data_IF_101416915403
#
_entry.id   IF_101416915403
#
_cell.length_a   1.000
_cell.length_b   1.000
_cell.length_c   1.000
_cell.angle_alpha   90.00
_cell.angle_beta   90.00
_cell.angle_gamma   90.00
#
_symmetry.space_group_name_H-M   'P 1'
#
loop_
_entity.id
_entity.type
_entity.pdbx_description
1 polymer ?
#
# COMPACT_ATOMS: atom_id res chain seq x y z
N UNK A 1 -3.55 -15.83 -21.57
CA UNK A 1 -4.53 -14.32 -20.74
C UNK A 1 -3.81 -13.80 -20.42
N UNK A 2 -2.78 -12.34 -21.44
CA UNK A 2 -1.82 -11.83 -20.93
C UNK A 2 -2.73 -10.47 -19.71
N UNK A 3 -1.95 -10.89 -18.79
CA UNK A 3 -2.23 -9.88 -17.57
C UNK A 3 -1.24 -8.75 -17.94
N UNK A 4 -2.44 -7.54 -18.18
CA UNK A 4 -1.86 -6.62 -17.99
C UNK A 4 -1.55 -5.97 -16.69
N UNK A 5 -0.08 -6.06 -16.02
CA UNK A 5 0.18 -6.47 -15.28
C UNK A 5 0.53 -5.25 -14.76
N UNK A 6 0.70 -4.47 -15.36
CA UNK A 6 1.07 -2.74 -14.91
C UNK A 6 -0.08 -1.89 -15.49
N UNK A 7 -0.56 -1.01 -14.68
CA UNK A 7 -2.06 0.08 -14.50
C UNK A 7 -1.52 1.30 -14.90
N UNK A 8 -0.53 1.86 -14.13
CA UNK A 8 0.04 3.35 -14.37
C UNK A 8 1.28 3.23 -14.58
N UNK A 9 1.51 4.13 -14.70
CA UNK A 9 2.79 5.17 -15.98
C UNK A 9 3.04 5.67 -14.96
N UNK A 10 4.50 6.44 -15.33
CA UNK A 10 5.34 7.47 -13.94
C UNK A 10 4.40 8.49 -14.56
N UNK A 11 4.35 9.81 -13.88
CA UNK A 11 3.55 10.69 -13.12
C UNK A 11 2.18 10.58 -13.49
N UNK A 12 1.81 9.51 -13.66
CA UNK A 12 -0.13 9.22 -13.33
C UNK A 12 0.06 9.33 -12.22
N UNK A 13 -1.48 9.97 -11.74
CA UNK A 13 -2.18 10.01 -10.37
C UNK A 13 -2.25 8.75 -9.91
N UNK A 14 -1.64 8.55 -8.35
CA UNK A 14 -2.18 7.20 -7.81
C UNK A 14 -3.32 7.74 -7.26
N UNK A 15 -4.28 6.73 -7.50
CA UNK A 15 -5.79 6.78 -7.61
C UNK A 15 -6.21 5.77 -5.97
N UNK A 16 -5.05 5.23 -5.96
CA UNK A 16 -5.56 4.30 -4.13
C UNK A 16 -4.01 3.98 -3.52
N UNK A 17 -3.64 3.84 -2.33
CA UNK A 17 -2.61 4.40 -1.18
C UNK A 17 -2.31 2.71 -1.57
N UNK A 18 -0.98 2.09 -2.05
CA UNK A 18 -0.83 0.83 -1.99
C UNK A 18 0.95 1.24 -1.80
N UNK A 19 1.57 -0.26 -1.95
CA UNK A 19 2.82 -0.66 -2.11
C UNK A 19 2.51 -1.00 -4.05
N UNK A 20 3.11 -0.35 -5.08
CA UNK A 20 3.64 -0.58 -6.31
C UNK A 20 4.56 -0.99 -6.93
N UNK A 21 4.83 -1.83 -7.60
CA UNK A 21 6.10 -2.60 -8.23
C UNK A 21 6.59 -1.93 -9.82
N UNK A 22 7.56 -1.44 -10.03
CA UNK A 22 7.92 -0.99 -10.68
C UNK A 22 8.32 -2.59 -12.43
N UNK A 23 8.43 -2.12 -13.17
CA UNK A 23 9.17 -2.93 -13.93
C UNK A 23 10.45 -4.00 -13.78
N UNK A 24 11.19 -3.15 -13.04
CA UNK A 24 12.32 -4.00 -12.46
C UNK A 24 12.52 -4.60 -11.48
N UNK A 25 10.91 -4.83 -10.99
CA UNK A 25 10.82 -5.60 -9.56
C UNK A 25 10.78 -4.95 -8.65
N UNK A 26 11.23 -3.74 -8.49
CA UNK A 26 10.99 -2.93 -6.84
C UNK A 26 9.99 -2.43 -6.45
N UNK A 27 9.39 -2.74 -5.32
CA UNK A 27 8.36 -2.90 -4.84
C UNK A 27 8.14 -0.43 -3.86
N UNK A 28 7.38 0.00 -4.06
CA UNK A 28 7.60 1.09 -3.52
C UNK A 28 6.12 1.41 -3.47
N UNK A 29 6.30 1.94 -1.79
CA UNK A 29 4.96 2.42 -1.32
C UNK A 29 4.36 3.76 -1.97
N UNK A 30 3.22 3.84 -2.83
CA UNK A 30 2.57 5.42 -3.43
C UNK A 30 1.52 5.30 -2.33
N UNK A 31 1.26 7.10 -2.34
CA UNK A 31 0.05 7.58 -2.05
C UNK A 31 -1.27 8.26 -2.69
N UNK A 32 -2.27 7.80 -2.40
CA UNK A 32 -3.42 7.97 -2.93
C UNK A 32 -3.42 9.84 -3.40
N UNK A 33 -3.06 10.38 -4.50
CA UNK A 33 -2.78 11.43 -5.18
C UNK A 33 -0.93 12.21 -5.66
N UNK A 34 -0.66 11.15 -4.89
CA UNK A 34 0.71 11.21 -5.44
C UNK A 34 1.19 11.11 -6.52
N UNK A 35 2.12 11.20 -7.38
CA UNK A 35 2.51 10.64 -8.38
C UNK A 35 3.32 9.46 -8.61
N UNK A 36 2.87 8.57 -9.52
CA UNK A 36 3.75 7.92 -9.61
C UNK A 36 5.14 8.13 -10.06
N UNK A 37 6.20 7.38 -9.41
CA UNK A 37 7.74 8.10 -9.74
C UNK A 37 8.45 7.09 -10.81
N UNK A 38 9.68 7.71 -11.49
CA UNK A 38 10.42 6.87 -11.85
C UNK A 38 11.08 5.41 -11.52
N UNK A 39 11.13 4.42 -11.92
CA UNK A 39 11.79 3.08 -11.22
C UNK A 39 13.21 3.61 -10.40
N UNK A 40 13.45 3.23 -9.55
CA UNK A 40 14.42 3.81 -8.61
C UNK A 40 15.49 3.09 -9.25
N UNK A 41 15.56 2.24 -10.04
CA UNK A 41 16.78 1.66 -10.49
C UNK A 41 17.06 1.68 -11.52
N UNK A 42 16.51 2.64 -12.56
CA UNK A 42 16.90 3.02 -13.66
C UNK A 42 16.48 4.97 -13.93
N UNK A 43 16.08 4.95 -12.85
CA UNK A 43 15.49 6.81 -13.08
C UNK A 43 14.85 6.84 -14.25
N UNK A 44 14.37 6.02 -15.05
CA UNK A 44 13.55 6.14 -16.69
C UNK A 44 12.10 6.18 -15.87
N UNK A 45 11.35 6.76 -17.09
CA UNK A 45 9.88 6.37 -16.77
C UNK A 45 9.73 4.95 -17.19
N UNK A 46 8.56 4.36 -15.89
CA UNK A 46 8.50 3.12 -16.43
C UNK A 46 6.83 2.91 -15.61
N UNK A 47 6.38 1.34 -15.93
CA UNK A 47 4.62 1.33 -15.20
C UNK A 47 5.12 0.72 -13.83
N UNK A 48 3.84 0.77 -13.37
CA UNK A 48 3.77 0.09 -11.76
C UNK A 48 2.59 -0.61 -11.97
N UNK A 49 2.55 -1.98 -11.49
CA UNK A 49 1.68 -2.22 -10.81
C UNK A 49 0.96 -2.63 -9.54
N UNK A 50 -0.08 -2.57 -8.90
CA UNK A 50 -0.33 -2.88 -7.98
C UNK A 50 -0.19 -4.14 -6.83
N UNK A 51 0.38 -3.93 -5.91
CA UNK A 51 0.67 -4.81 -5.35
C UNK A 51 0.00 -5.50 -4.36
N UNK A 52 -0.36 -6.54 -4.55
CA UNK A 52 -2.51 -7.12 -4.13
C UNK A 52 -1.86 -7.81 -3.10
N UNK A 53 -1.10 -7.45 -1.82
CA UNK A 53 -0.43 -7.97 -0.65
C UNK A 53 -0.02 -6.55 0.29
N UNK A 54 -1.03 -5.88 0.46
CA UNK A 54 -0.69 -4.52 1.20
C UNK A 54 -0.57 -4.97 3.24
N UNK A 55 0.06 -4.88 3.36
CA UNK A 55 0.07 -5.11 5.17
C UNK A 55 1.41 -4.26 5.35
N UNK A 56 0.63 -3.25 6.15
CA UNK A 56 1.28 -2.30 7.94
C UNK A 56 1.66 -3.09 9.20
N UNK A 57 2.91 -3.12 9.54
CA UNK A 57 3.47 -3.54 10.79
C UNK A 57 2.78 -2.28 11.69
N UNK A 58 2.52 -2.70 12.91
CA UNK A 58 2.27 -2.18 14.31
C UNK A 58 3.21 -1.26 14.17
N UNK A 59 3.42 -0.30 14.76
CA UNK A 59 4.26 1.17 14.73
C UNK A 59 4.06 1.51 13.69
N UNK A 60 4.15 1.28 11.95
CA UNK A 60 4.07 1.81 10.76
C UNK A 60 3.04 3.06 10.86
N UNK A 61 3.51 3.86 9.86
CA UNK A 61 2.54 5.14 10.14
C UNK A 61 1.28 4.89 8.62
N UNK A 62 -0.12 4.93 9.74
CA UNK A 62 -1.39 4.88 8.38
C UNK A 62 -1.32 6.04 7.05
N UNK A 63 -0.87 5.43 5.88
CA UNK A 63 -0.63 5.87 4.45
C UNK A 63 -1.84 6.28 4.13
N UNK A 64 -3.35 5.46 4.32
CA UNK A 64 -4.26 6.55 3.84
C UNK A 64 -5.07 6.16 4.94
N UNK A 65 -5.93 6.99 5.17
CA UNK A 65 -7.79 7.08 5.96
C UNK A 65 -8.15 5.73 5.59
N UNK A 66 -8.81 5.34 6.72
CA UNK A 66 -9.53 4.10 5.81
C UNK A 66 -9.98 2.61 7.27
N UNK A 67 -10.65 2.02 6.89
CA UNK A 67 -10.28 0.62 7.76
C UNK A 67 -9.62 0.13 7.11
N UNK A 68 -8.97 -1.11 8.67
CA UNK A 68 -7.74 -1.56 8.40
C UNK A 68 -8.33 -2.85 8.98
N UNK A 69 -7.65 -3.80 8.69
CA UNK A 69 -8.55 -5.32 9.22
C UNK A 69 -6.80 -5.95 9.94
N UNK A 70 -6.48 -6.29 10.88
CA UNK A 70 -5.36 -7.13 11.46
C UNK A 70 -5.60 -8.67 11.31
N UNK A 71 -4.92 -9.19 11.61
CA UNK A 71 -4.41 -11.26 11.38
C UNK A 71 -5.52 -11.95 11.88
N UNK A 72 -5.89 -11.25 12.93
CA UNK A 72 -6.98 -11.37 14.18
C UNK A 72 -8.54 -11.67 13.34
N UNK A 73 -8.43 -10.76 12.05
CA UNK A 73 -9.88 -9.90 11.84
C UNK A 73 -10.26 -8.95 12.32
N UNK A 74 -9.49 -8.31 13.68
CA UNK A 74 -9.77 -7.30 13.81
C UNK A 74 -10.03 -5.94 12.85
N UNK A 75 -11.20 -5.25 12.68
CA UNK A 75 -11.06 -4.28 11.59
C UNK A 75 -11.35 -3.02 12.72
N UNK A 76 -10.65 -1.83 12.62
CA UNK A 76 -9.80 -0.55 12.98
C UNK A 76 -9.96 0.60 11.68
N UNK A 77 -10.83 1.50 12.25
CA UNK A 77 -10.95 2.68 11.29
C UNK A 77 -9.38 3.56 11.55
N UNK A 78 -8.69 3.94 10.56
CA UNK A 78 -6.85 5.15 11.06
C UNK A 78 -7.26 5.95 10.04
N UNK A 79 -6.91 6.70 10.73
CA UNK A 79 -6.43 8.08 9.67
C UNK A 79 -5.17 8.55 9.11
N UNK A 80 -5.16 8.67 7.75
CA UNK A 80 -3.90 9.31 7.41
C UNK A 80 -2.62 9.87 7.88
N UNK A 81 -1.68 9.12 8.63
CA UNK A 81 -0.68 10.03 9.00
C UNK A 81 -0.82 9.85 11.08
N UNK A 82 -1.88 8.80 11.05
CA UNK A 82 -2.03 8.38 12.10
C UNK A 82 -0.94 7.03 12.85
N UNK A 83 -0.76 6.25 13.79
CA UNK A 83 0.18 5.11 13.55
C UNK A 83 -0.42 4.01 13.63
N UNK A 84 0.03 3.00 13.12
CA UNK A 84 -0.75 1.23 13.40
C UNK A 84 -0.50 0.77 14.42
N UNK A 85 -1.47 0.67 15.62
CA UNK A 85 -1.66 0.09 17.07
C UNK A 85 -1.29 -1.47 16.51
N UNK A 86 -1.12 -1.43 17.88
CA UNK A 86 -0.75 -2.86 18.12
C UNK A 86 -2.31 -3.77 18.51
N UNK A 87 -2.31 -5.33 18.19
CA UNK A 87 -3.53 -5.81 17.98
C UNK A 87 -4.18 -5.67 19.23
N UNK A 88 -5.83 -5.30 19.07
CA UNK A 88 -6.60 -4.42 20.11
C UNK A 88 -7.08 -5.68 20.86
N UNK A 89 -6.82 -6.98 20.52
CA UNK A 89 -7.07 -7.94 21.29
C UNK A 89 -5.45 -8.64 22.35
N UNK A 90 -4.50 -8.87 21.69
CA UNK A 90 -3.68 -9.56 22.02
C UNK A 90 -2.70 -8.38 22.67
N UNK A 91 -2.94 -6.94 22.39
CA UNK A 91 -1.07 -5.67 22.45
C UNK A 91 -0.23 -6.70 21.97
N UNK A 92 -0.06 -7.04 21.03
CA UNK A 92 1.04 -7.24 20.67
C UNK A 92 1.43 -6.62 19.27
N UNK A 93 2.38 -6.11 18.49
CA UNK A 93 2.98 -6.06 16.99
C UNK A 93 2.12 -7.30 16.39
N UNK A 94 1.11 -6.51 15.15
CA UNK A 94 0.06 -6.92 14.50
C UNK A 94 0.13 -6.27 13.05
N UNK A 95 0.25 -7.45 11.82
CA UNK A 95 0.00 -6.67 10.77
C UNK A 95 -1.50 -6.18 10.73
N UNK A 96 -1.44 -5.39 9.84
CA UNK A 96 -2.91 -4.67 9.34
C UNK A 96 -3.15 -4.45 7.92
N UNK A 97 -3.76 -5.49 7.06
CA UNK A 97 -3.86 -4.67 5.57
C UNK A 97 -5.44 -3.85 5.44
N UNK A 98 -5.00 -3.50 4.65
CA UNK A 98 -6.47 -2.38 4.35
C UNK A 98 -7.73 -3.36 4.04
N UNK A 99 -8.68 -2.89 4.93
CA UNK A 99 -10.06 -3.43 4.53
C UNK A 99 -10.94 -3.34 3.43
N UNK A 100 -10.10 -2.06 2.63
CA UNK A 100 -10.93 -2.30 1.43
C UNK A 100 -10.39 -3.20 0.19
N UNK A 101 -11.20 -3.93 -0.62
CA UNK A 101 -12.94 -3.90 -0.76
C UNK A 101 -13.07 -5.34 -1.37
N UNK A 102 -13.83 -5.60 -1.08
CA UNK A 102 -14.58 -7.13 -1.52
C UNK A 102 -14.80 -7.12 -2.94
#
# INVERSE_FOLDING_TARGET
MTNHLYEHSTDDIVKETGEYTCEAGITKTLYKGDKFPSCPESEISTYWKHSESHYHNSGDKVTESGKYVDEDGDELELEAGATFPNCPKAGTPTKWKHAGNL
#
